data_IF_655175337957
#
_entry.id   IF_655175337957
#
_cell.length_a   1.000
_cell.length_b   1.000
_cell.length_c   1.000
_cell.angle_alpha   90.00
_cell.angle_beta   90.00
_cell.angle_gamma   90.00
#
_symmetry.space_group_name_H-M   'P 1'
#
loop_
_entity.id
_entity.type
_entity.pdbx_description
1 polymer ?
#
# COMPACT_ATOMS: atom_id res chain seq x y z
N UNK A 1 1.65 18.19 9.55
CA UNK A 1 0.61 17.72 9.03
C UNK A 1 0.25 16.42 8.01
N UNK A 2 0.23 15.44 8.27
CA UNK A 2 0.16 14.50 7.32
C UNK A 2 -0.41 12.72 7.72
N UNK A 3 -0.67 12.07 6.72
CA UNK A 3 -0.99 10.76 7.05
C UNK A 3 -0.06 9.42 6.67
N UNK A 4 -0.21 8.70 7.94
CA UNK A 4 0.80 7.31 8.24
C UNK A 4 0.06 6.51 7.53
N UNK A 5 0.11 6.16 6.19
CA UNK A 5 -0.59 4.79 6.16
C UNK A 5 0.25 3.18 6.31
N UNK A 6 -0.52 3.01 7.21
CA UNK A 6 0.62 1.55 8.54
C UNK A 6 0.22 0.35 8.37
N UNK A 7 1.32 -0.42 7.98
CA UNK A 7 1.09 -2.00 8.03
C UNK A 7 0.67 -3.15 9.21
N UNK A 8 -0.25 -3.80 9.27
CA UNK A 8 -0.52 -4.85 10.61
C UNK A 8 1.16 -5.05 11.26
N UNK A 9 2.20 -5.40 11.06
CA UNK A 9 3.28 -5.13 11.31
C UNK A 9 3.94 -4.50 12.23
N UNK A 10 2.88 -2.81 11.80
CA UNK A 10 3.86 -1.55 12.58
C UNK A 10 2.18 -0.69 13.38
N UNK A 11 1.32 -1.68 13.58
CA UNK A 11 0.15 -1.56 14.41
C UNK A 11 -0.06 -1.86 15.57
N UNK A 12 0.90 -0.97 16.24
CA UNK A 12 1.51 -0.61 17.74
C UNK A 12 0.69 0.62 18.27
N UNK A 13 -0.20 0.69 19.71
CA UNK A 13 -0.76 1.56 20.03
C UNK A 13 -0.18 2.90 20.31
N UNK A 14 1.49 2.60 21.12
CA UNK A 14 2.22 3.61 20.79
C UNK A 14 2.92 4.35 19.52
N UNK A 15 2.79 4.00 18.60
CA UNK A 15 3.29 4.88 17.56
C UNK A 15 1.95 6.04 17.40
N UNK A 16 0.51 4.78 17.16
CA UNK A 16 -0.50 5.77 16.88
C UNK A 16 -0.53 7.28 17.46
N UNK A 17 -0.32 6.94 18.90
CA UNK A 17 -0.16 8.13 19.82
C UNK A 17 0.86 8.86 20.00
N UNK A 18 2.18 8.50 19.06
CA UNK A 18 3.21 9.60 18.91
C UNK A 18 2.73 9.84 17.33
N UNK A 19 1.81 9.43 16.67
CA UNK A 19 1.52 10.30 15.30
C UNK A 19 0.65 11.28 15.85
N UNK A 20 -0.82 11.04 16.20
CA UNK A 20 -1.12 12.17 16.93
C UNK A 20 -0.71 13.19 17.45
N UNK A 21 0.27 12.86 18.72
CA UNK A 21 1.07 13.95 19.21
C UNK A 21 1.90 14.39 18.50
N UNK A 22 2.28 14.66 17.21
CA UNK A 22 2.73 14.83 16.56
C UNK A 22 1.82 15.68 15.42
N UNK A 23 0.63 15.78 15.70
CA UNK A 23 -0.56 16.80 14.91
C UNK A 23 -0.57 16.39 13.65
N UNK A 24 -0.52 14.95 13.46
CA UNK A 24 -0.78 13.99 12.22
C UNK A 24 -1.80 12.96 12.32
N UNK A 25 -2.04 12.07 11.34
CA UNK A 25 -2.99 11.03 11.28
C UNK A 25 -2.48 9.97 10.38
N UNK A 26 -3.09 9.08 10.89
CA UNK A 26 -2.70 7.63 10.51
C UNK A 26 -3.96 6.24 10.08
N UNK A 27 -3.40 5.55 8.99
CA UNK A 27 -4.39 4.48 8.28
C UNK A 27 -4.02 3.43 8.56
N UNK A 28 -4.24 2.78 9.62
CA UNK A 28 -3.32 1.34 9.76
C UNK A 28 -4.32 -0.01 10.03
N UNK A 29 -3.84 -0.99 9.09
CA UNK A 29 -4.06 -2.02 9.42
C UNK A 29 -4.47 -2.65 11.08
N UNK A 30 -5.54 -3.14 11.72
CA UNK A 30 -4.94 -3.72 12.79
C UNK A 30 -4.49 -5.52 12.54
N UNK A 31 -4.80 -5.66 14.02
CA UNK A 31 -4.59 -7.54 13.97
C UNK A 31 -6.01 -7.91 13.66
N UNK A 32 -6.01 -8.87 13.34
CA UNK A 32 -7.07 -9.74 12.76
C UNK A 32 -7.62 -10.29 14.47
N UNK A 33 -7.30 -10.50 15.73
CA UNK A 33 -7.48 -10.58 16.70
C UNK A 33 -7.62 -9.78 17.69
N UNK A 34 -7.59 -8.29 17.12
CA UNK A 34 -8.16 -7.22 18.02
C UNK A 34 -9.48 -7.15 18.48
N UNK A 35 -9.78 -7.32 19.81
CA UNK A 35 -10.78 -6.77 20.41
C UNK A 35 -11.29 -5.47 20.78
N UNK A 36 -12.19 -4.99 21.14
CA UNK A 36 -12.55 -3.54 20.96
C UNK A 36 -13.91 -3.40 21.56
N UNK A 37 -14.36 -2.19 22.43
CA UNK A 37 -16.07 -2.01 22.52
C UNK A 37 -16.09 -0.85 21.56
N UNK A 38 -17.52 -0.98 21.14
CA UNK A 38 -17.84 0.04 20.20
C UNK A 38 -18.97 1.10 21.25
N UNK A 39 -18.05 1.81 20.88
CA UNK A 39 -18.90 3.57 21.17
C UNK A 39 -20.02 4.37 20.34
N UNK A 40 -20.08 3.95 19.08
CA UNK A 40 -20.34 4.91 18.42
C UNK A 40 -20.47 3.65 17.27
N UNK A 41 -21.92 3.47 16.21
CA UNK A 41 -21.73 2.88 15.16
C UNK A 41 -22.22 3.76 14.04
N UNK A 42 -21.87 4.19 13.11
CA UNK A 42 -21.53 5.03 11.97
C UNK A 42 -22.65 4.36 10.64
N UNK A 43 -23.76 5.22 10.47
CA UNK A 43 -24.08 4.51 9.38
C UNK A 43 -23.88 4.38 7.76
N UNK A 44 -23.67 3.62 7.37
CA UNK A 44 -23.23 2.73 5.94
C UNK A 44 -23.78 4.08 4.82
N UNK A 45 -23.35 4.55 4.34
CA UNK A 45 -24.04 5.40 2.47
C UNK A 45 -23.54 3.97 1.63
N UNK A 46 -24.41 4.38 0.38
CA UNK A 46 -24.09 3.53 -0.39
C UNK A 46 -23.00 3.33 -1.70
N UNK A 47 -22.53 4.82 -1.08
CA UNK A 47 -20.90 4.41 -1.67
C UNK A 47 -19.89 3.73 -0.43
N UNK A 48 -20.28 3.67 0.93
CA UNK A 48 -19.75 2.75 1.76
C UNK A 48 -19.64 1.11 1.29
N UNK A 49 -21.69 0.79 1.11
CA UNK A 49 -21.33 -0.45 1.10
C UNK A 49 -20.86 -0.90 -0.59
N UNK A 50 -21.03 0.12 -1.80
CA UNK A 50 -20.25 -0.11 -2.86
C UNK A 50 -18.72 -0.56 -2.66
N UNK A 51 -18.13 0.03 -2.01
CA UNK A 51 -16.98 -0.02 -1.88
C UNK A 51 -16.44 -1.40 -0.74
N UNK A 52 -17.55 -1.90 -0.34
CA UNK A 52 -17.37 -3.05 -0.05
C UNK A 52 -16.94 -3.16 2.05
N UNK A 53 -17.10 -1.81 2.48
CA UNK A 53 -17.18 -1.21 3.81
C UNK A 53 -18.57 -2.41 4.63
N UNK A 54 -18.33 -2.95 5.70
CA UNK A 54 -18.83 -4.07 6.40
C UNK A 54 -19.33 -3.08 7.46
N UNK A 55 -18.89 -2.35 8.04
CA UNK A 55 -19.10 -1.81 9.16
C UNK A 55 -17.70 -0.24 9.63
N UNK A 56 -18.57 0.70 10.40
CA UNK A 56 -17.65 1.99 10.63
C UNK A 56 -18.10 2.12 12.17
N UNK A 57 -17.09 2.20 13.01
CA UNK A 57 -17.45 2.39 14.41
C UNK A 57 -16.22 3.67 15.09
N UNK A 58 -16.46 4.17 15.62
CA UNK A 58 -15.96 4.83 16.99
C UNK A 58 -15.67 3.40 18.45
N UNK A 59 -14.76 3.58 18.41
CA UNK A 59 -14.33 2.20 19.50
C UNK A 59 -13.24 2.65 20.71
N UNK A 60 -13.21 1.65 21.70
CA UNK A 60 -12.16 1.91 22.65
C UNK A 60 -11.71 0.05 22.98
N UNK A 61 -10.58 0.44 23.13
CA UNK A 61 -10.11 -0.54 23.18
C UNK A 61 -9.17 -1.11 25.20
N UNK A 62 -10.42 -1.83 25.39
CA UNK A 62 -10.29 -2.17 27.32
C UNK A 62 -9.18 -2.56 27.56
N UNK A 63 -8.39 -3.41 26.67
CA UNK A 63 -7.04 -4.12 27.40
C UNK A 63 -6.04 -3.38 26.54
N UNK A 64 -5.16 -2.67 27.59
CA UNK A 64 -3.94 -2.17 27.77
C UNK A 64 -3.46 -2.02 28.86
N UNK A 65 -2.03 -2.16 28.67
CA UNK A 65 -1.06 -1.58 30.03
C UNK A 65 -1.73 -0.31 29.77
N UNK A 66 -1.41 0.92 31.01
CA UNK A 66 -1.77 2.11 31.10
C UNK A 66 -1.22 3.03 29.81
N UNK A 67 0.47 2.72 29.19
CA UNK A 67 1.16 3.03 28.40
C UNK A 67 0.80 3.11 27.18
N UNK A 68 -0.41 2.00 27.01
CA UNK A 68 -0.69 1.56 25.43
C UNK A 68 -2.55 2.02 25.55
N UNK A 69 -3.29 2.91 26.25
CA UNK A 69 -4.36 3.47 25.91
C UNK A 69 -4.27 4.44 25.32
N UNK A 70 -5.21 4.60 24.24
CA UNK A 70 -4.75 5.75 23.27
C UNK A 70 -5.75 6.64 24.06
N UNK A 71 -5.31 8.43 24.15
CA UNK A 71 -6.06 8.81 24.44
C UNK A 71 -6.93 10.18 23.22
N UNK A 72 -7.16 9.27 22.62
CA UNK A 72 -8.16 10.03 21.35
C UNK A 72 -9.04 8.95 20.68
N UNK A 73 -9.97 9.08 20.05
CA UNK A 73 -11.11 8.49 19.65
C UNK A 73 -10.40 7.32 18.50
N UNK A 74 -10.74 6.23 17.98
CA UNK A 74 -10.34 5.34 17.10
C UNK A 74 -11.37 4.93 16.57
N UNK A 75 -11.37 5.54 15.19
CA UNK A 75 -12.63 4.75 14.44
C UNK A 75 -11.70 3.34 13.72
N UNK A 76 -12.66 2.53 13.73
CA UNK A 76 -12.26 1.66 12.92
C UNK A 76 -13.77 0.81 11.95
N UNK A 77 -12.86 0.69 10.73
CA UNK A 77 -13.51 0.68 9.17
C UNK A 77 -13.39 -0.75 8.67
N UNK A 78 -14.15 -1.89 8.84
CA UNK A 78 -14.11 -2.98 8.65
C UNK A 78 -15.02 -3.03 7.15
N UNK A 79 -13.57 -3.54 6.12
CA UNK A 79 -13.91 -3.73 4.75
C UNK A 79 -13.99 -5.35 4.16
N UNK A 80 -14.94 -5.50 3.50
CA UNK A 80 -14.67 -6.95 2.43
C UNK A 80 -13.90 -6.87 2.10
N UNK A 81 -12.91 -8.40 2.08
CA UNK A 81 -11.67 -8.49 1.26
C UNK A 81 -11.91 -10.18 0.82
N UNK A 82 -11.51 -10.11 -0.78
CA UNK A 82 -10.91 -11.81 -0.84
C UNK A 82 -9.77 -12.43 -0.57
N UNK A 83 -9.45 -13.18 0.23
CA UNK A 83 -8.87 -14.09 1.07
C UNK A 83 -7.80 -14.42 -0.04
N UNK A 84 -6.73 -14.35 -0.26
CA UNK A 84 -5.42 -14.92 -0.91
C UNK A 84 -5.14 -16.13 -1.09
N UNK A 85 -5.60 -16.90 -1.69
CA UNK A 85 -5.70 -18.62 -1.43
C UNK A 85 -4.43 -18.89 -1.96
N UNK A 86 -3.33 -18.56 -2.61
CA UNK A 86 -1.64 -18.94 -2.96
C UNK A 86 -1.08 -18.66 -2.02
N UNK A 87 -1.73 -17.93 -0.37
CA UNK A 87 -0.12 -17.97 0.73
C UNK A 87 -0.19 -19.01 1.43
N UNK A 88 -1.42 -19.86 1.51
CA UNK A 88 -1.58 -20.77 2.43
C UNK A 88 -0.84 -21.79 2.77
N UNK A 89 0.18 -22.18 1.21
CA UNK A 89 1.15 -23.33 1.44
C UNK A 89 2.66 -22.75 1.69
N UNK A 90 2.84 -21.62 2.35
CA UNK A 90 4.42 -21.60 2.34
C UNK A 90 4.12 -21.50 4.05
N UNK A 91 4.83 -22.28 5.25
CA UNK A 91 4.91 -21.89 6.40
C UNK A 91 5.94 -20.70 6.73
N UNK A 92 4.94 -19.59 7.29
CA UNK A 92 5.56 -18.25 7.58
C UNK A 92 4.22 -17.38 7.55
N UNK A 93 3.52 -17.18 8.65
CA UNK A 93 3.06 -15.84 8.63
C UNK A 93 1.76 -15.75 7.89
N UNK A 94 0.55 -15.81 8.39
CA UNK A 94 -0.49 -15.01 7.11
C UNK A 94 -0.55 -13.82 6.90
N UNK A 95 0.12 -13.04 6.00
CA UNK A 95 -0.26 -12.13 5.71
C UNK A 95 -1.15 -11.47 5.25
N UNK A 96 -1.95 -12.19 5.05
CA UNK A 96 -3.24 -12.00 4.21
C UNK A 96 -4.53 -11.17 4.80
N UNK A 97 -5.92 -11.08 4.76
CA UNK A 97 -6.88 -10.82 5.75
C UNK A 97 -7.43 -12.00 6.57
N UNK A 98 -7.96 -12.20 7.92
CA UNK A 98 -8.07 -12.80 8.49
C UNK A 98 -8.78 -14.31 8.18
N UNK A 99 -9.19 -15.20 8.44
CA UNK A 99 -9.51 -16.17 7.82
C UNK A 99 -11.09 -16.24 7.88
N UNK A 100 -11.73 -14.63 8.21
CA UNK A 100 -12.95 -14.13 7.99
C UNK A 100 -13.08 -13.54 6.89
N UNK A 101 -11.99 -12.89 5.68
CA UNK A 101 -12.13 -12.58 4.39
C UNK A 101 -11.96 -10.40 4.86
N UNK A 102 -12.00 -10.46 5.90
CA UNK A 102 -12.49 -9.10 6.47
C UNK A 102 -11.28 -8.37 7.03
N UNK A 103 -10.69 -7.37 6.38
CA UNK A 103 -9.73 -6.32 6.63
C UNK A 103 -10.49 -5.24 7.79
N UNK A 104 -9.90 -5.01 9.04
CA UNK A 104 -10.20 -3.93 9.46
C UNK A 104 -8.54 -2.95 10.27
N UNK A 105 -9.57 -1.76 9.33
CA UNK A 105 -8.67 -0.53 9.52
C UNK A 105 -8.82 0.52 10.73
N UNK A 106 -7.68 0.78 11.88
CA UNK A 106 -8.22 1.66 12.78
C UNK A 106 -7.96 3.09 12.42
N UNK A 107 -8.19 4.18 12.36
CA UNK A 107 -7.69 5.78 12.13
C UNK A 107 -8.10 6.44 13.32
N UNK A 108 -7.51 7.57 12.91
CA UNK A 108 -8.34 8.83 14.01
C UNK A 108 -8.54 10.02 13.15
N UNK A 109 -8.77 9.50 11.77
CA UNK A 109 -9.65 10.66 10.62
C UNK A 109 -11.05 10.10 10.64
N UNK A 110 -11.62 11.10 11.57
CA UNK A 110 -13.40 11.01 12.30
C UNK A 110 -14.44 11.14 10.88
N UNK A 111 -13.53 12.58 10.29
CA UNK A 111 -14.20 13.25 9.24
C UNK A 111 -14.23 12.99 8.04
N UNK A 112 -13.57 11.77 7.47
CA UNK A 112 -13.22 11.50 6.25
C UNK A 112 -14.41 9.98 5.84
N UNK A 113 -14.81 9.90 4.68
CA UNK A 113 -15.38 9.32 4.25
C UNK A 113 -15.03 7.69 4.67
N UNK A 114 -15.77 6.30 4.71
CA UNK A 114 -15.34 5.63 5.13
C UNK A 114 -14.64 4.46 3.97
N UNK A 115 -15.48 4.98 2.96
CA UNK A 115 -14.86 4.57 1.48
C UNK A 115 -13.35 4.96 0.92
N UNK A 116 -13.35 6.11 1.25
CA UNK A 116 -11.98 7.05 1.10
C UNK A 116 -10.98 6.10 2.17
N UNK A 117 -11.31 6.00 3.54
CA UNK A 117 -10.43 5.07 4.41
C UNK A 117 -9.71 4.04 3.87
N UNK A 118 -10.32 3.09 3.44
CA UNK A 118 -10.47 2.03 2.38
C UNK A 118 -10.31 1.99 1.28
N UNK A 119 -9.90 3.18 0.35
CA UNK A 119 -9.37 3.15 -0.47
C UNK A 119 -7.66 4.16 -0.21
N UNK A 120 -7.65 5.17 1.07
CA UNK A 120 -6.36 5.46 1.03
C UNK A 120 -5.50 3.93 1.73
N UNK A 121 -5.75 2.71 2.23
CA UNK A 121 -4.92 1.67 3.00
C UNK A 121 -5.16 0.84 1.57
N UNK A 122 -5.77 0.73 0.49
CA UNK A 122 -5.69 0.09 -0.67
C UNK A 122 -4.19 0.34 -1.26
N UNK A 123 -4.11 1.90 -1.49
CA UNK A 123 -3.02 2.37 -2.16
C UNK A 123 -1.29 2.08 -1.25
N UNK A 124 -1.52 1.86 0.19
CA UNK A 124 -0.56 1.24 0.50
C UNK A 124 0.61 -0.02 -0.02
N UNK A 125 -0.34 -0.86 -0.74
CA UNK A 125 0.13 -1.69 -1.81
C UNK A 125 1.04 -1.17 -2.35
N UNK A 126 1.17 -0.31 -3.15
CA UNK A 126 1.49 0.28 -3.97
C UNK A 126 3.35 1.01 -3.75
N UNK A 127 3.51 0.52 -2.33
CA UNK A 127 4.77 0.84 -2.03
C UNK A 127 5.30 -0.32 -1.93
N UNK A 128 5.02 -1.48 -1.85
CA UNK A 128 5.45 -2.84 -2.10
C UNK A 128 6.07 -3.31 -3.62
N UNK A 129 5.03 -2.80 -4.31
CA UNK A 129 4.99 -3.05 -5.96
C UNK A 129 6.22 -1.87 -6.36
N UNK A 130 6.59 -0.50 -5.65
CA UNK A 130 7.39 0.02 -6.09
C UNK A 130 9.00 -0.42 -5.62
N UNK A 131 9.04 -0.79 -4.33
CA UNK A 131 9.99 -1.86 -3.56
C UNK A 131 10.72 -2.99 -4.68
N UNK A 132 9.52 -3.97 -5.08
CA UNK A 132 9.07 -4.85 -5.91
C UNK A 132 10.12 -4.22 -7.58
N UNK A 133 9.61 -3.29 -8.16
CA UNK A 133 10.13 -2.75 -9.15
C UNK A 133 11.58 -2.54 -9.12
N UNK A 134 12.08 -1.92 -7.47
CA UNK A 134 13.07 -1.30 -7.56
C UNK A 134 14.36 -2.25 -7.12
N UNK A 135 13.79 -3.28 -6.54
CA UNK A 135 15.04 -4.58 -6.64
C UNK A 135 15.08 -5.54 -7.60
N UNK A 136 14.13 -5.53 -8.52
CA UNK A 136 13.93 -6.76 -9.68
C UNK A 136 13.61 -6.46 -10.66
N UNK A 137 13.30 -5.16 -10.79
CA UNK A 137 13.55 -4.60 -11.99
C UNK A 137 14.78 -3.75 -12.56
N UNK A 138 15.37 -2.30 -11.37
CA UNK A 138 16.41 -1.84 -11.71
C UNK A 138 18.00 -2.35 -11.11
N UNK A 139 17.86 -3.73 -11.03
CA UNK A 139 18.79 -4.47 -10.25
C UNK A 139 19.30 -4.00 -9.16
N UNK A 140 18.64 -3.42 -8.21
CA UNK A 140 19.31 -2.73 -6.98
C UNK A 140 19.00 -3.79 -5.63
N UNK A 141 19.24 -5.18 -6.04
CA UNK A 141 19.33 -5.98 -4.82
C UNK A 141 20.73 -5.87 -4.23
N UNK A 142 22.08 -5.55 -4.54
CA UNK A 142 22.70 -5.05 -4.31
C UNK A 142 23.77 -3.72 -4.20
N UNK A 143 23.64 -3.04 -3.36
CA UNK A 143 24.07 -1.56 -2.99
C UNK A 143 25.14 -1.34 -3.69
N UNK A 144 25.33 -0.87 -4.42
CA UNK A 144 26.81 -0.78 -5.10
C UNK A 144 27.79 0.54 -4.16
N UNK A 145 27.39 1.05 -3.21
CA UNK A 145 27.84 2.37 -2.52
C UNK A 145 27.66 1.73 -0.86
N UNK A 146 28.35 1.76 0.10
CA UNK A 146 28.36 1.06 1.55
C UNK A 146 28.26 2.83 2.19
N UNK A 147 28.66 3.76 1.24
CA UNK A 147 28.28 5.30 2.48
C UNK A 147 27.04 5.64 2.44
N UNK A 148 26.35 5.82 3.40
CA UNK A 148 24.95 6.41 3.21
C UNK A 148 24.66 7.40 2.13
N UNK A 149 25.44 8.42 1.79
CA UNK A 149 25.07 9.11 0.55
C UNK A 149 25.13 7.99 -0.58
N UNK A 150 26.13 7.45 -0.69
CA UNK A 150 25.86 6.36 -1.92
C UNK A 150 24.67 5.66 -2.25
N UNK A 151 24.21 5.27 -0.85
CA UNK A 151 22.93 4.45 -0.30
C UNK A 151 21.54 5.31 -1.15
N UNK A 152 21.86 6.92 -1.06
CA UNK A 152 20.36 7.49 -0.87
C UNK A 152 20.27 7.85 -2.41
N UNK A 153 22.09 8.55 -2.84
CA UNK A 153 21.87 8.78 -3.92
C UNK A 153 21.43 7.44 -5.04
N UNK A 154 21.59 6.11 -5.16
CA UNK A 154 21.47 4.86 -5.77
C UNK A 154 19.72 5.07 -5.90
N UNK A 155 19.56 5.20 -4.80
CA UNK A 155 17.92 5.13 -3.91
C UNK A 155 16.94 6.46 -5.30
N UNK A 156 17.51 7.46 -5.22
CA UNK A 156 17.33 8.99 -5.92
C UNK A 156 17.13 8.27 -7.54
N UNK A 157 18.37 8.17 -8.14
CA UNK A 157 18.46 7.58 -9.06
C UNK A 157 17.58 6.82 -9.60
N UNK A 158 17.63 5.83 -8.76
CA UNK A 158 15.94 4.67 -9.75
C UNK A 158 14.85 5.54 -9.18
N UNK A 159 14.53 6.11 -8.11
CA UNK A 159 13.06 6.77 -8.10
C UNK A 159 12.82 7.69 -9.23
N UNK A 160 13.43 8.51 -10.09
CA UNK A 160 13.91 9.06 -11.31
C UNK A 160 14.17 8.66 -12.26
N UNK A 161 14.77 7.52 -12.95
CA UNK A 161 14.84 6.84 -13.90
C UNK A 161 13.37 5.86 -13.58
N UNK A 162 12.46 5.47 -12.84
CA UNK A 162 10.96 4.62 -12.52
C UNK A 162 9.99 5.95 -13.09
N UNK A 163 10.03 6.99 -12.63
CA UNK A 163 9.51 7.96 -12.37
C UNK A 163 9.43 8.63 -14.26
N UNK A 164 11.02 8.70 -14.95
CA UNK A 164 10.49 9.41 -16.36
C UNK A 164 10.07 7.92 -17.43
N UNK A 165 10.91 6.53 -16.92
CA UNK A 165 10.10 5.58 -17.40
C UNK A 165 8.28 5.67 -17.68
N UNK A 166 8.06 5.78 -16.46
CA UNK A 166 6.14 6.13 -16.31
C UNK A 166 5.56 7.55 -16.94
N UNK A 167 6.33 8.32 -17.32
CA UNK A 167 6.17 9.74 -17.62
C UNK A 167 6.06 9.48 -19.08
N UNK A 168 7.14 8.46 -19.84
CA UNK A 168 7.53 8.28 -21.45
C UNK A 168 6.33 7.50 -21.59
N UNK A 169 6.10 6.80 -20.94
CA UNK A 169 5.03 5.53 -21.26
C UNK A 169 3.79 5.19 -21.30
N UNK A 170 3.61 6.50 -20.05
CA UNK A 170 2.02 7.02 -20.13
C UNK A 170 1.60 5.86 -19.12
N UNK A 171 2.49 4.75 -18.58
CA UNK A 171 2.22 3.78 -17.93
C UNK A 171 2.86 2.72 -16.68
N UNK A 172 2.43 2.51 -15.73
CA UNK A 172 3.56 1.57 -14.70
C UNK A 172 4.36 0.74 -15.86
N UNK A 173 5.77 1.16 -15.41
CA UNK A 173 7.18 0.09 -15.88
C UNK A 173 7.12 -1.06 -15.45
N UNK A 174 7.46 -2.15 -16.57
CA UNK A 174 6.98 -3.24 -16.06
C UNK A 174 8.76 -3.94 -16.41
N UNK A 175 8.83 -4.89 -15.56
CA UNK A 175 10.34 -5.81 -15.66
C UNK A 175 10.78 -6.14 -17.30
N UNK A 176 10.26 -5.86 -17.69
CA UNK A 176 10.35 -5.83 -19.54
C UNK A 176 10.83 -4.31 -20.33
N UNK A 177 9.53 -3.67 -19.66
CA UNK A 177 9.62 -2.54 -20.33
C UNK A 177 11.33 -1.68 -19.79
N UNK A 178 11.82 -2.03 -18.89
CA UNK A 178 13.00 -1.97 -18.26
C UNK A 178 13.84 -2.32 -19.09
N UNK A 179 13.96 -3.50 -19.10
CA UNK A 179 15.21 -4.40 -19.71
C UNK A 179 14.77 -3.86 -21.71
N UNK A 180 14.00 -3.41 -21.96
CA UNK A 180 14.21 -3.05 -23.40
C UNK A 180 14.63 -1.31 -23.41
N UNK A 181 14.04 -0.62 -22.30
CA UNK A 181 14.70 0.57 -21.96
C UNK A 181 16.68 0.24 -22.27
N UNK A 182 16.88 -0.65 -21.72
CA UNK A 182 18.34 -0.99 -21.13
C UNK A 182 19.16 -1.33 -22.48
N UNK A 183 18.33 -2.57 -23.16
CA UNK A 183 18.96 -2.95 -24.70
C UNK A 183 18.90 -1.89 -25.98
N UNK A 184 18.11 -0.76 -25.64
CA UNK A 184 18.17 0.03 -26.15
C UNK A 184 19.45 1.17 -26.06
N UNK A 185 19.55 1.56 -25.15
CA UNK A 185 20.95 2.49 -24.50
C UNK A 185 22.05 1.48 -24.78
N UNK A 186 22.29 0.07 -24.58
CA UNK A 186 23.06 -0.48 -24.43
C UNK A 186 23.22 -0.81 -26.02
N UNK A 187 22.76 -0.64 -27.33
CA UNK A 187 22.73 -0.97 -28.75
C UNK A 187 21.98 -1.95 -29.04
N UNK A 188 21.51 -2.80 -27.98
CA UNK A 188 21.20 -4.46 -28.03
C UNK A 188 19.66 -4.52 -28.82
N UNK A 189 19.12 -3.40 -29.05
CA UNK A 189 17.55 -3.40 -29.19
C UNK A 189 17.59 -1.58 -30.45
N UNK A 190 17.02 -1.48 -31.36
CA UNK A 190 16.37 -0.68 -31.98
C UNK A 190 15.25 0.60 -31.02
N UNK A 191 15.46 1.67 -31.96
CA UNK A 191 14.10 2.59 -31.59
C UNK A 191 12.38 1.66 -32.06
N UNK A 192 12.63 0.88 -32.98
CA UNK A 192 11.24 0.85 -33.50
C UNK A 192 11.01 -0.47 -32.60
N UNK A 193 12.00 -1.37 -31.97
CA UNK A 193 12.01 -2.58 -30.85
C UNK A 193 11.24 -2.20 -30.07
N UNK A 194 11.80 -0.91 -29.56
CA UNK A 194 11.43 -0.18 -28.48
C UNK A 194 9.92 0.05 -28.38
N UNK A 195 9.51 0.77 -29.18
CA UNK A 195 8.63 1.57 -29.99
C UNK A 195 7.42 0.33 -30.32
N UNK A 196 7.39 -0.48 -30.84
CA UNK A 196 6.85 -1.56 -30.67
C UNK A 196 6.09 -2.14 -29.63
N UNK A 197 6.96 -2.49 -28.65
CA UNK A 197 7.10 -2.92 -27.49
C UNK A 197 5.99 -2.25 -26.69
N UNK A 198 6.03 -1.11 -26.62
CA UNK A 198 5.49 -0.09 -25.91
C UNK A 198 3.88 -0.32 -26.07
N UNK A 199 3.89 -0.07 -27.70
CA UNK A 199 2.80 -0.09 -29.09
C UNK A 199 1.80 -1.62 -27.94
N UNK A 200 2.47 -2.55 -28.42
CA UNK A 200 1.87 -4.18 -27.92
C UNK A 200 0.82 -4.05 -26.11
N UNK A 201 1.96 -3.57 -25.18
CA UNK A 201 1.80 -3.01 -23.95
C UNK A 201 0.83 -2.13 -23.92
N UNK A 202 0.56 -0.84 -24.63
CA UNK A 202 -0.61 -0.48 -24.58
C UNK A 202 -2.09 -0.81 -25.09
N UNK A 203 -1.93 -1.94 -26.01
CA UNK A 203 -3.25 -2.79 -26.51
C UNK A 203 -3.82 -3.82 -25.15
N UNK A 204 -2.57 -4.04 -24.85
CA UNK A 204 -2.84 -5.40 -23.52
C UNK A 204 -3.83 -4.44 -22.49
N UNK A 205 -3.51 -3.34 -22.05
CA UNK A 205 -3.83 -2.89 -20.87
C UNK A 205 -5.58 -2.23 -21.51
N UNK A 206 -5.44 -1.49 -22.67
CA UNK A 206 -6.62 -1.44 -23.42
C UNK A 206 -7.95 -2.32 -23.77
N UNK A 207 -7.25 -3.59 -23.51
CA UNK A 207 -8.25 -4.95 -23.65
C UNK A 207 -8.45 -4.86 -22.35
N UNK A 208 -7.61 -4.87 -21.03
CA UNK A 208 -7.87 -5.06 -19.81
C UNK A 208 -9.32 -4.74 -19.19
N UNK A 209 -8.93 -3.36 -19.45
CA UNK A 209 -9.85 -2.31 -18.90
C UNK A 209 -11.53 -1.97 -19.77
N UNK A 210 -11.85 -3.18 -20.72
CA UNK A 210 -12.56 -2.83 -21.34
C UNK A 210 -13.85 -4.24 -21.15
N UNK A 211 -13.01 -5.26 -20.25
CA UNK A 211 -13.71 -6.44 -18.90
C UNK A 211 -14.11 -5.65 -17.74
#
# INVERSE_FOLDING_TARGET
>A
NRTDVIDRGYAKFALFHRIVKANSSYVGRLRDNSVWEVVEERPLTDADRAAGILSDQTVQFPNGKAEARLDHPIRVVCVQTTPHTSRGKYRGGSTGPGSDGVLRIGTNLLDVPAEIIALIYRYRWTIELFFRFFKQIMGCRHLFFRSQNGIELQAYCAIIACMLISLWTGRKPTKRTYEMVCYYFLGLASEQELLAHLAKLKRQDAAKNRV
#
